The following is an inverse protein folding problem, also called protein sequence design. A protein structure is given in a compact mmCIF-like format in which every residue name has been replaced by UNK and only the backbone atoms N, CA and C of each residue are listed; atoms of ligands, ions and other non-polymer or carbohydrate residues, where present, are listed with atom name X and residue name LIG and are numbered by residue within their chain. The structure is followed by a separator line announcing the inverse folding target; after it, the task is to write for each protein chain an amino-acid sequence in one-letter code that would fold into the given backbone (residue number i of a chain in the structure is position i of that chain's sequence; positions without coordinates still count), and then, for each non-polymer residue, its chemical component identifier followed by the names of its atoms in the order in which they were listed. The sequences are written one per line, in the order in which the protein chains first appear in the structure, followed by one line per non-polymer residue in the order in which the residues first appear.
data_IF_340517939942
#
_entry.id   IF_340517939942
#
_cell.length_a   1.000
_cell.length_b   1.000
_cell.length_c   1.000
_cell.angle_alpha   90.00
_cell.angle_beta   90.00
_cell.angle_gamma   90.00
#
_symmetry.space_group_name_H-M   'P 1'
#
loop_
_entity.id
_entity.type
_entity.pdbx_description
1 polymer ?
#
# COMPACT_ATOMS: atom_id res chain seq x y z
N UNK A 1 -29.22 20.80 -16.32
CA UNK A 1 -29.58 21.22 -17.31
C UNK A 1 -28.50 21.97 -17.53
N UNK A 2 -27.96 21.71 -18.48
CA UNK A 2 -26.88 22.78 -18.89
C UNK A 2 -27.50 23.36 -20.13
N UNK A 3 -27.23 25.22 -20.30
CA UNK A 3 -27.56 26.30 -21.24
C UNK A 3 -26.79 26.19 -22.26
N UNK A 4 -26.94 25.89 -23.35
CA UNK A 4 -25.90 26.25 -24.27
C UNK A 4 -26.59 28.12 -24.63
N UNK A 5 -24.98 29.11 -25.13
CA UNK A 5 -25.10 30.00 -25.29
C UNK A 5 -24.86 29.98 -26.52
N UNK A 6 -25.35 30.49 -27.63
CA UNK A 6 -25.03 31.05 -29.00
C UNK A 6 -24.48 32.24 -29.64
N UNK A 7 -23.42 32.77 -29.78
CA UNK A 7 -22.50 33.97 -29.86
C UNK A 7 -22.42 34.24 -30.98
N UNK A 8 -23.31 34.77 -32.11
CA UNK A 8 -23.08 35.32 -33.27
C UNK A 8 -22.27 36.71 -33.00
N UNK A 9 -21.02 36.30 -33.47
CA UNK A 9 -19.75 37.06 -34.17
C UNK A 9 -19.74 37.67 -36.12
N UNK A 10 -20.29 38.81 -36.19
CA UNK A 10 -20.37 39.58 -37.19
C UNK A 10 -19.59 40.31 -38.04
N UNK A 11 -18.19 39.52 -38.57
CA UNK A 11 -17.28 41.01 -38.63
C UNK A 11 -17.77 41.63 -40.16
N UNK A 12 -17.93 43.19 -40.08
CA UNK A 12 -18.30 43.45 -41.43
C UNK A 12 -16.87 43.66 -42.22
N UNK A 13 -17.44 43.14 -43.68
CA UNK A 13 -16.55 43.72 -44.96
C UNK A 13 -16.68 44.68 -45.59
N UNK A 14 -15.91 45.39 -45.56
CA UNK A 14 -16.01 46.37 -46.38
C UNK A 14 -15.96 46.42 -47.57
N UNK A 15 -17.28 47.29 -48.11
CA UNK A 15 -17.21 47.40 -49.33
C UNK A 15 -18.72 46.69 -50.33
N UNK A 16 -19.40 46.16 -49.36
CA UNK A 16 -20.59 45.64 -50.46
C UNK A 16 -21.90 45.80 -49.83
N UNK A 17 -22.87 45.46 -50.35
CA UNK A 17 -24.44 45.77 -50.32
C UNK A 17 -24.66 44.77 -49.22
N UNK A 18 -26.16 45.50 -48.16
CA UNK A 18 -26.14 44.74 -46.95
C UNK A 18 -26.78 43.59 -47.38
N UNK A 19 -27.06 42.34 -48.60
CA UNK A 19 -27.79 41.42 -49.20
C UNK A 19 -27.59 40.48 -49.47
N UNK A 20 -24.97 40.03 -49.17
CA UNK A 20 -24.96 38.69 -49.51
C UNK A 20 -23.66 38.91 -48.46
N UNK A 21 -23.91 39.00 -47.38
CA UNK A 21 -22.66 38.20 -46.38
C UNK A 21 -23.10 36.88 -45.65
N UNK A 22 -22.43 36.18 -45.79
CA UNK A 22 -22.25 34.59 -45.61
C UNK A 22 -21.88 34.72 -44.35
N UNK A 23 -22.67 34.68 -43.12
CA UNK A 23 -22.28 34.14 -41.63
C UNK A 23 -21.88 32.41 -41.47
N UNK A 24 -20.36 32.37 -41.26
CA UNK A 24 -19.98 31.09 -41.10
C UNK A 24 -20.36 31.30 -39.31
N UNK A 25 -21.01 29.71 -39.24
CA UNK A 25 -21.44 29.21 -37.58
C UNK A 25 -19.91 28.95 -36.60
N UNK A 26 -19.69 28.99 -35.90
CA UNK A 26 -18.80 28.64 -35.02
C UNK A 26 -19.41 28.40 -33.71
N UNK A 27 -19.49 26.93 -33.35
CA UNK A 27 -19.93 26.41 -31.74
C UNK A 27 -19.25 26.08 -31.21
N UNK A 28 -19.09 27.36 -30.72
CA UNK A 28 -18.15 26.80 -28.99
C UNK A 28 -18.91 26.64 -28.22
N UNK A 29 -18.27 25.49 -27.35
CA UNK A 29 -18.59 24.51 -26.90
C UNK A 29 -17.87 25.12 -25.19
N UNK A 30 -18.35 25.89 -24.42
CA UNK A 30 -18.07 26.20 -23.27
C UNK A 30 -18.62 25.59 -21.98
N UNK A 31 -18.03 24.20 -21.62
CA UNK A 31 -17.68 23.71 -20.09
C UNK A 31 -17.84 24.56 -19.46
N UNK A 32 -19.46 25.23 -19.05
CA UNK A 32 -19.32 26.02 -17.62
C UNK A 32 -19.09 24.84 -16.33
N UNK A 33 -18.12 24.69 -15.44
CA UNK A 33 -18.33 24.28 -14.56
C UNK A 33 -19.61 24.17 -13.26
N UNK A 34 -20.31 23.48 -13.59
CA UNK A 34 -21.59 22.96 -12.58
C UNK A 34 -20.88 22.93 -11.31
N UNK A 35 -21.74 24.00 -10.55
CA UNK A 35 -21.70 24.52 -9.13
C UNK A 35 -21.69 23.29 -8.15
N UNK A 36 -21.16 22.47 -7.98
CA UNK A 36 -21.73 21.25 -7.33
C UNK A 36 -22.11 21.63 -5.69
N UNK A 37 -23.47 21.34 -5.23
CA UNK A 37 -23.47 21.98 -4.15
C UNK A 37 -23.30 21.92 -2.97
N UNK A 38 -22.59 22.91 -2.35
CA UNK A 38 -21.76 22.37 -1.55
C UNK A 38 -22.84 21.96 0.21
N UNK A 39 -23.10 20.61 0.06
CA UNK A 39 -23.75 20.05 1.30
C UNK A 39 -22.20 19.85 1.99
N UNK A 40 -22.58 20.93 3.16
CA UNK A 40 -21.57 21.21 4.32
C UNK A 40 -21.87 20.29 5.21
N UNK A 41 -20.87 19.02 5.40
CA UNK A 41 -20.80 18.06 5.83
C UNK A 41 -19.96 19.10 7.60
N UNK A 42 -20.39 19.41 8.39
CA UNK A 42 -19.79 19.52 9.43
C UNK A 42 -19.06 18.75 10.33
N UNK A 43 -18.06 18.44 10.65
CA UNK A 43 -17.35 17.66 11.55
C UNK A 43 -16.06 17.16 11.32
N UNK A 44 -14.90 17.43 11.78
CA UNK A 44 -13.68 17.33 11.65
C UNK A 44 -13.22 16.84 10.27
N UNK A 45 -11.89 17.67 9.63
CA UNK A 45 -10.97 17.80 8.96
C UNK A 45 -10.15 16.15 8.98
N UNK A 46 -10.33 15.23 9.28
CA UNK A 46 -9.52 14.00 9.56
C UNK A 46 -8.83 13.32 8.19
N UNK A 47 -7.63 13.63 7.93
CA UNK A 47 -7.04 13.47 7.09
C UNK A 47 -7.05 12.03 6.46
N UNK A 48 -8.32 10.75 6.12
CA UNK A 48 -7.97 10.10 5.61
C UNK A 48 -6.66 9.66 4.48
N UNK A 49 -5.40 9.46 5.19
CA UNK A 49 -4.43 9.15 4.43
C UNK A 49 -4.76 7.51 4.10
N UNK A 50 -4.41 7.60 2.50
CA UNK A 50 -4.82 6.44 1.57
C UNK A 50 -3.70 6.06 0.33
N UNK A 51 -3.23 5.39 0.07
CA UNK A 51 -3.33 3.98 0.54
C UNK A 51 -1.98 3.48 1.88
N UNK A 52 -2.72 2.61 2.55
CA UNK A 52 -1.33 2.42 3.84
C UNK A 52 -1.14 0.78 4.19
N UNK A 53 -1.41 0.36 3.36
CA UNK A 53 -0.98 -1.32 3.45
C UNK A 53 -1.19 -1.73 2.20
N UNK A 54 -0.02 -3.03 1.53
CA UNK A 54 -0.01 -3.96 0.66
C UNK A 54 -0.02 -5.22 1.20
N UNK A 55 -0.39 -6.10 0.44
CA UNK A 55 0.18 -7.06 0.48
C UNK A 55 1.42 -7.52 -0.84
N UNK A 56 2.49 -8.05 -0.70
CA UNK A 56 3.63 -8.81 -1.69
C UNK A 56 3.93 -9.83 -1.06
N UNK A 57 3.77 -11.20 -1.43
CA UNK A 57 3.60 -12.52 -1.31
C UNK A 57 4.65 -13.29 -1.88
N UNK A 58 4.92 -13.26 -3.19
CA UNK A 58 5.64 -14.12 -3.86
C UNK A 58 6.96 -13.64 -3.54
N UNK A 59 7.96 -14.50 -3.49
CA UNK A 59 9.49 -14.95 -3.26
C UNK A 59 10.39 -13.98 -4.52
N UNK A 60 11.24 -13.58 -4.55
CA UNK A 60 12.23 -12.74 -5.28
C UNK A 60 12.06 -13.19 -6.61
N UNK A 61 12.85 -14.42 -6.63
CA UNK A 61 12.25 -15.47 -7.91
C UNK A 61 11.06 -15.16 -8.30
N UNK A 62 10.05 -15.36 -8.21
CA UNK A 62 8.60 -15.53 -8.60
C UNK A 62 8.34 -13.61 -9.07
N UNK A 63 8.69 -12.96 -8.15
CA UNK A 63 8.22 -11.35 -8.64
C UNK A 63 9.26 -11.25 -9.30
N UNK A 64 10.34 -11.32 -10.20
CA UNK A 64 11.68 -11.09 -11.41
C UNK A 64 10.59 -11.92 -11.85
N UNK A 65 9.97 -13.38 -12.14
CA UNK A 65 9.21 -13.95 -13.62
C UNK A 65 7.82 -13.27 -13.41
N UNK A 66 7.10 -12.73 -12.71
CA UNK A 66 6.23 -12.15 -12.43
C UNK A 66 5.91 -10.57 -12.97
N UNK A 67 7.20 -10.37 -13.50
CA UNK A 67 7.59 -8.74 -14.05
C UNK A 67 8.59 -9.07 -15.32
N UNK A 68 8.21 -10.11 -16.13
CA UNK A 68 9.03 -10.30 -17.31
C UNK A 68 7.96 -9.38 -18.32
N UNK A 69 8.60 -8.70 -19.27
CA UNK A 69 8.24 -8.22 -20.22
C UNK A 69 8.97 -7.81 -21.69
N UNK A 70 8.34 -7.34 -22.44
CA UNK A 70 8.84 -7.25 -23.90
C UNK A 70 9.64 -5.82 -24.20
N UNK A 71 10.69 -5.89 -24.57
CA UNK A 71 11.84 -4.93 -24.86
C UNK A 71 11.59 -4.18 -25.74
N UNK A 72 11.68 -3.11 -26.58
CA UNK A 72 11.87 -2.22 -28.00
C UNK A 72 11.41 -3.28 -29.50
N UNK A 73 12.73 -4.40 -29.13
CA UNK A 73 13.13 -5.14 -29.94
C UNK A 73 12.16 -6.35 -30.18
N UNK A 74 10.80 -6.62 -29.00
CA UNK A 74 10.06 -7.70 -28.96
C UNK A 74 10.57 -8.77 -28.27
N UNK A 75 11.54 -9.07 -27.66
CA UNK A 75 12.14 -10.36 -27.36
C UNK A 75 11.63 -10.02 -25.91
N UNK A 76 11.23 -11.00 -24.98
CA UNK A 76 11.30 -11.22 -23.76
C UNK A 76 12.26 -11.03 -22.83
N UNK A 77 12.12 -10.25 -21.85
CA UNK A 77 13.28 -9.48 -20.58
C UNK A 77 12.66 -10.49 -19.50
N UNK A 78 13.37 -10.57 -18.16
CA UNK A 78 13.14 -10.64 -17.47
C UNK A 78 13.87 -9.71 -16.33
N UNK A 79 13.34 -8.98 -15.50
CA UNK A 79 14.27 -7.57 -14.73
C UNK A 79 14.66 -8.77 -13.82
N UNK A 80 16.16 -8.66 -14.32
CA UNK A 80 17.24 -8.94 -12.67
C UNK A 80 17.24 -8.19 -11.48
N UNK A 81 17.24 -8.34 -10.21
CA UNK A 81 17.81 -7.73 -9.29
C UNK A 81 18.85 -6.95 -9.15
N UNK A 82 18.67 -5.76 -8.43
CA UNK A 82 19.58 -4.70 -8.40
C UNK A 82 20.58 -5.18 -7.14
N UNK A 83 21.87 -5.79 -7.49
CA UNK A 83 23.20 -6.16 -6.01
C UNK A 83 22.58 -6.02 -4.97
N UNK A 84 22.74 -6.90 -3.76
CA UNK A 84 22.32 -6.89 -3.01
C UNK A 84 20.92 -5.75 -2.41
N UNK A 85 19.84 -5.48 -3.05
CA UNK A 85 18.79 -5.36 -2.82
C UNK A 85 17.65 -6.37 -2.74
N UNK A 86 18.18 -7.71 -3.39
CA UNK A 86 16.96 -8.69 -3.53
C UNK A 86 16.87 -9.55 -2.00
N UNK A 87 18.11 -9.67 -1.29
CA UNK A 87 18.39 -10.08 0.41
C UNK A 87 17.51 -8.53 1.48
N UNK A 88 17.19 -7.55 0.75
CA UNK A 88 16.69 -6.49 1.65
C UNK A 88 14.89 -6.85 1.14
N UNK A 89 14.79 -7.35 0.24
CA UNK A 89 12.88 -7.63 -0.09
C UNK A 89 12.97 -8.68 0.70
N UNK A 90 11.27 -8.45 1.61
CA UNK A 90 10.99 -10.27 2.30
C UNK A 90 9.45 -9.88 2.21
N UNK A 91 9.25 -11.08 1.51
CA UNK A 91 7.58 -11.12 1.20
C UNK A 91 6.33 -11.12 2.66
N UNK A 92 5.69 -10.98 2.74
CA UNK A 92 4.30 -10.39 3.59
C UNK A 92 3.05 -9.80 2.77
N UNK A 93 2.28 -11.09 3.82
CA UNK A 93 0.70 -11.08 3.55
C UNK A 93 0.18 -9.21 4.17
N UNK A 94 1.22 -8.60 4.53
CA UNK A 94 0.81 -7.05 5.61
C UNK A 94 1.59 -6.03 5.46
N UNK A 95 2.32 -6.00 4.54
CA UNK A 95 3.16 -4.45 4.29
C UNK A 95 2.79 -3.11 4.70
N UNK A 96 3.56 -2.81 5.41
CA UNK A 96 3.45 -1.40 5.66
C UNK A 96 4.09 -0.26 5.62
N UNK A 97 4.12 1.30 5.38
CA UNK A 97 5.07 1.67 5.65
C UNK A 97 5.97 2.07 5.97
N UNK A 98 7.52 2.15 6.17
CA UNK A 98 8.28 2.20 6.53
C UNK A 98 9.11 0.35 6.07
N UNK A 99 8.52 -0.17 5.66
CA UNK A 99 8.88 -1.78 5.33
C UNK A 99 9.63 -1.47 3.57
N UNK A 100 10.20 -2.51 3.20
CA UNK A 100 10.92 -2.70 1.92
C UNK A 100 10.26 -3.08 0.77
N UNK A 101 9.89 -2.68 0.01
CA UNK A 101 9.32 -3.43 -1.19
C UNK A 101 9.65 -3.53 -2.45
N UNK A 102 9.28 -4.65 -3.23
CA UNK A 102 10.09 -4.80 -4.61
C UNK A 102 9.09 -3.37 -5.43
N UNK A 103 10.11 -2.79 -6.28
CA UNK A 103 9.62 -2.00 -7.37
C UNK A 103 10.99 -1.94 -8.53
N UNK A 104 10.30 -2.00 -9.70
CA UNK A 104 9.97 -1.61 -11.10
C UNK A 104 11.11 -0.42 -11.40
N UNK A 105 12.09 -0.23 -11.90
CA UNK A 105 12.31 1.15 -12.29
C UNK A 105 13.81 0.91 -13.70
N UNK A 106 13.73 1.81 -14.69
CA UNK A 106 14.53 1.91 -15.05
C UNK A 106 16.50 1.95 -14.75
N UNK A 107 16.85 0.85 -15.81
CA UNK A 107 18.10 0.24 -15.36
C UNK A 107 19.43 1.74 -15.84
N UNK A 108 18.30 3.05 -16.65
CA UNK A 108 19.65 3.99 -16.85
C UNK A 108 19.48 4.41 -15.67
N UNK A 109 18.89 4.22 -14.41
CA UNK A 109 19.37 5.23 -12.97
C UNK A 109 20.78 4.61 -12.41
N UNK A 110 21.30 3.33 -12.83
CA UNK A 110 22.16 2.59 -12.07
C UNK A 110 23.48 2.93 -13.29
N UNK A 111 23.29 2.32 -14.52
CA UNK A 111 23.85 2.74 -16.17
C UNK A 111 23.29 3.28 -16.73
N UNK A 112 24.16 4.31 -17.19
CA UNK A 112 23.26 5.62 -17.95
C UNK A 112 23.58 4.69 -19.45
N UNK A 113 24.80 4.13 -19.73
CA UNK A 113 24.29 3.09 -21.11
C UNK A 113 23.82 2.20 -21.45
N UNK A 114 22.86 1.86 -20.50
CA UNK A 114 21.77 0.86 -20.63
C UNK A 114 20.82 1.21 -21.58
N UNK A 115 20.29 0.06 -22.71
CA UNK A 115 18.87 0.08 -23.52
C UNK A 115 17.83 1.57 -22.36
N UNK A 116 17.28 1.67 -22.97
CA UNK A 116 16.21 3.34 -22.32
C UNK A 116 14.78 2.62 -21.96
N UNK A 117 14.91 1.17 -22.15
CA UNK A 117 13.35 0.08 -21.82
C UNK A 117 14.21 -0.53 -21.14
N UNK A 118 15.30 -1.20 -20.81
CA UNK A 118 15.91 -1.99 -19.51
C UNK A 118 15.16 -1.56 -18.59
N UNK A 119 14.72 -2.62 -17.67
CA UNK A 119 13.92 -2.91 -16.66
C UNK A 119 14.97 -3.49 -15.45
N UNK A 120 14.73 -2.81 -14.12
CA UNK A 120 15.45 -3.67 -13.32
C UNK A 120 14.46 -3.53 -11.78
N UNK A 121 14.70 -4.68 -11.08
CA UNK A 121 14.16 -4.67 -9.99
C UNK A 121 14.95 -4.30 -8.27
N UNK A 122 14.46 -3.29 -7.76
CA UNK A 122 14.56 -2.75 -6.49
C UNK A 122 14.48 -3.46 -5.28
N UNK A 123 14.56 -3.35 -4.08
CA UNK A 123 14.08 -3.07 -3.00
C UNK A 123 13.86 -1.79 -2.04
N UNK A 124 12.73 -0.95 -1.96
CA UNK A 124 12.78 0.47 -1.79
C UNK A 124 12.03 0.51 -0.28
N UNK A 125 12.46 1.42 0.52
CA UNK A 125 11.68 1.76 1.34
C UNK A 125 10.55 2.70 1.08
N UNK A 126 9.31 2.43 1.55
CA UNK A 126 7.78 2.89 1.64
C UNK A 126 7.76 4.08 2.41
N UNK A 127 7.94 5.36 1.57
CA UNK A 127 8.09 6.69 2.87
C UNK A 127 9.00 7.56 1.87
N UNK A 128 8.86 8.18 0.97
CA UNK A 128 10.24 8.89 -0.07
C UNK A 128 10.38 9.51 1.37
N UNK A 129 11.85 10.04 1.47
CA UNK A 129 13.09 10.78 1.84
C UNK A 129 13.67 11.45 1.41
N UNK A 130 13.17 13.00 1.11
CA UNK A 130 13.37 13.72 0.17
C UNK A 130 15.21 13.69 0.53
N UNK A 131 15.89 13.83 -0.96
CA UNK A 131 17.58 14.14 -1.21
C UNK A 131 18.05 15.35 -0.31
N UNK A 132 17.17 16.39 0.06
CA UNK A 132 17.58 17.42 0.96
C UNK A 132 17.62 17.27 2.29
N UNK A 133 16.69 15.88 2.71
CA UNK A 133 16.35 16.03 4.61
C UNK A 133 18.11 15.92 5.27
N UNK A 134 18.08 16.62 6.05
CA UNK A 134 19.22 17.15 7.17
C UNK A 134 19.45 16.00 8.20
N UNK A 135 18.00 15.70 9.44
CA UNK A 135 18.44 14.34 9.87
C UNK A 135 19.03 13.40 9.79
N UNK A 136 19.68 13.05 10.74
CA UNK A 136 20.50 11.05 10.93
C UNK A 136 19.63 10.17 10.54
N UNK A 137 18.46 10.67 10.90
CA UNK A 137 17.29 9.17 10.92
C UNK A 137 16.20 9.74 10.49
N UNK A 138 15.76 8.88 8.73
CA UNK A 138 15.12 8.68 8.18
C UNK A 138 13.05 8.65 9.15
N UNK A 139 13.51 8.30 10.39
CA UNK A 139 12.09 8.43 11.15
C UNK A 139 11.42 9.67 12.04
N UNK A 140 12.92 10.59 11.94
CA UNK A 140 12.61 12.00 11.91
C UNK A 140 11.65 13.03 11.51
N UNK A 141 11.02 12.50 10.27
CA UNK A 141 10.21 12.86 9.55
C UNK A 141 8.75 13.27 9.91
N UNK A 142 8.54 14.45 10.26
CA UNK A 142 7.33 14.96 10.78
C UNK A 142 6.24 14.91 10.18
N UNK A 143 6.57 14.39 8.85
CA UNK A 143 5.32 14.87 7.65
C UNK A 143 5.43 13.13 6.95
N UNK A 144 3.97 12.86 6.05
CA UNK A 144 3.97 11.83 5.77
C UNK A 144 4.27 11.82 4.25
N UNK A 145 5.33 11.05 3.88
CA UNK A 145 5.32 10.73 2.34
C UNK A 145 5.05 9.18 1.70
N UNK A 146 4.42 8.51 2.37
CA UNK A 146 3.82 7.14 2.19
C UNK A 146 2.84 7.22 0.77
N UNK A 147 2.07 8.71 0.04
CA UNK A 147 1.62 8.62 -0.82
C UNK A 147 1.74 10.11 -1.15
N UNK A 148 2.02 10.40 -2.56
CA UNK A 148 1.85 12.03 -3.23
C UNK A 148 0.16 11.61 -3.70
N UNK A 149 -0.11 13.11 -4.06
CA UNK A 149 -1.54 13.20 -4.43
C UNK A 149 -0.75 13.41 -6.41
N UNK A 150 -1.28 13.11 -7.27
CA UNK A 150 -1.25 13.33 -8.66
C UNK A 150 -1.49 15.10 -8.82
N UNK A 151 -2.28 15.06 -8.26
CA UNK A 151 -3.08 17.09 -8.54
C UNK A 151 -1.72 17.69 -7.84
N UNK A 152 -1.12 17.75 -6.83
CA UNK A 152 -0.09 18.27 -6.32
C UNK A 152 1.18 18.03 -6.65
N UNK A 153 1.59 17.20 -7.46
CA UNK A 153 2.81 16.35 -7.54
C UNK A 153 3.96 17.59 -8.14
N UNK A 154 3.74 18.65 -9.22
CA UNK A 154 4.25 19.60 -10.03
C UNK A 154 4.27 20.97 -8.24
N UNK A 155 3.57 20.83 -7.53
CA UNK A 155 3.73 22.03 -6.72
C UNK A 155 4.60 21.24 -5.49
N UNK A 156 4.88 20.37 -5.32
CA UNK A 156 6.00 19.69 -3.51
C UNK A 156 6.99 19.53 -3.82
N UNK A 157 7.78 20.35 -3.99
CA UNK A 157 9.39 19.68 -4.03
C UNK A 157 9.68 18.60 -3.86
N UNK A 158 9.40 18.14 -2.42
CA UNK A 158 9.53 16.32 -2.44
C UNK A 158 9.25 15.61 -3.44
N UNK A 159 8.45 15.59 -4.76
CA UNK A 159 7.81 15.32 -5.46
C UNK A 159 7.92 16.20 -6.96
N UNK A 160 8.28 17.00 -6.86
CA UNK A 160 8.46 17.85 -7.88
C UNK A 160 10.21 17.46 -8.59
N UNK A 161 11.08 17.45 -7.82
CA UNK A 161 12.22 17.34 -7.59
C UNK A 161 12.85 16.03 -8.51
N UNK A 162 12.33 14.94 -7.63
CA UNK A 162 12.61 13.29 -8.20
C UNK A 162 11.28 13.56 -9.72
N UNK A 163 10.16 13.97 -10.08
CA UNK A 163 9.81 13.94 -11.12
C UNK A 163 10.62 14.58 -12.21
N UNK A 164 10.93 15.75 -11.97
CA UNK A 164 11.73 16.31 -13.04
C UNK A 164 13.25 15.43 -13.45
N UNK A 165 13.85 14.98 -12.29
CA UNK A 165 14.95 14.02 -12.42
C UNK A 165 14.76 12.33 -13.16
N UNK A 166 13.02 12.49 -13.39
CA UNK A 166 12.67 11.19 -13.84
C UNK A 166 12.79 10.16 -13.15
N UNK A 167 12.99 10.53 -11.87
CA UNK A 167 12.93 9.13 -10.84
C UNK A 167 11.46 8.19 -10.48
N UNK A 168 11.32 8.05 -11.57
CA UNK A 168 9.64 7.16 -11.78
C UNK A 168 9.70 5.87 -11.32
N UNK A 169 8.81 5.27 -10.20
CA UNK A 169 8.93 3.40 -10.33
C UNK A 169 7.51 3.10 -10.83
N UNK A 170 7.44 1.95 -10.61
CA UNK A 170 6.38 0.70 -10.90
C UNK A 170 6.67 0.37 -8.62
N UNK A 171 5.54 0.40 -8.17
CA UNK A 171 5.67 -0.49 -6.93
C UNK A 171 5.01 -1.71 -7.38
N UNK A 172 4.99 -3.16 -6.88
CA UNK A 172 4.55 -3.86 -7.14
C UNK A 172 3.96 -4.69 -6.07
N UNK A 173 3.03 -5.43 -5.71
CA UNK A 173 2.32 -6.01 -4.75
C UNK A 173 1.42 -6.90 -5.21
N UNK A 174 0.91 -7.78 -4.89
CA UNK A 174 -0.60 -8.79 -4.77
C UNK A 174 -1.64 -8.03 -4.57
N UNK A 175 -1.51 -6.98 -4.22
CA UNK A 175 -2.84 -5.86 -4.20
C UNK A 175 -2.60 -5.11 -2.83
N UNK A 176 -3.91 -4.16 -2.69
CA UNK A 176 -3.73 -3.43 -1.33
C UNK A 176 -5.07 -3.42 -0.86
N UNK A 177 -4.69 -3.11 0.60
CA UNK A 177 -5.31 -2.96 1.61
C UNK A 177 -6.50 -1.27 2.00
N UNK A 178 -8.19 -1.66 1.93
CA UNK A 178 -8.19 -0.39 2.12
C UNK A 178 -9.38 -0.62 3.65
N UNK A 179 -9.56 0.40 4.00
CA UNK A 179 -10.75 0.46 4.90
C UNK A 179 -11.82 0.95 5.14
N UNK A 180 -12.83 0.59 4.35
CA UNK A 180 -14.30 1.60 4.11
C UNK A 180 -15.11 1.33 5.97
N UNK A 181 -15.06 2.77 6.01
CA UNK A 181 -15.51 3.89 7.35
C UNK A 181 -17.24 3.48 7.45
N UNK A 182 -17.91 2.75 8.34
CA UNK A 182 -19.24 2.49 8.85
C UNK A 182 -19.43 2.78 10.20
N UNK A 183 -19.93 3.82 10.46
CA UNK A 183 -20.21 5.05 11.96
C UNK A 183 -18.97 4.46 12.25
N UNK A 184 -18.95 3.83 13.81
CA UNK A 184 -17.66 3.35 14.68
C UNK A 184 -16.17 2.27 14.16
N UNK A 185 -17.36 1.62 13.03
CA UNK A 185 -16.28 0.65 12.71
C UNK A 185 -15.77 0.50 11.52
N UNK A 186 -14.59 -0.09 11.28
CA UNK A 186 -13.81 -0.03 9.69
C UNK A 186 -13.74 -1.84 9.13
N UNK A 187 -14.56 -2.13 7.75
CA UNK A 187 -14.67 -2.99 6.84
C UNK A 187 -13.30 -2.76 6.32
N UNK A 188 -11.95 -3.95 6.62
CA UNK A 188 -10.59 -4.00 5.21
C UNK A 188 -11.60 -4.64 4.71
N UNK A 189 -11.02 -4.23 3.26
CA UNK A 189 -10.96 -4.57 1.80
C UNK A 189 -9.67 -5.23 1.63
N UNK A 190 -9.35 -6.04 0.64
CA UNK A 190 -8.40 -6.64 -0.19
C UNK A 190 -8.92 -6.62 -1.36
N UNK A 191 -8.06 -5.64 -2.76
CA UNK A 191 -8.10 -4.73 -3.81
C UNK A 191 -7.08 -4.84 -4.43
N UNK A 192 -7.05 -5.63 -5.76
CA UNK A 192 -6.04 -6.15 -7.06
C UNK A 192 -6.47 -6.31 -8.15
N UNK A 193 -6.01 -6.96 -8.99
CA UNK A 193 -5.91 -7.15 -10.48
C UNK A 193 -6.91 -8.41 -10.21
N UNK A 194 -8.16 -8.20 -11.36
CA UNK A 194 -8.99 -9.82 -11.82
C UNK A 194 -7.78 -10.62 -12.27
N UNK A 195 -7.63 -11.83 -11.44
CA UNK A 195 -7.15 -13.15 -11.55
C UNK A 195 -7.50 -14.25 -12.73
N UNK A 196 -6.82 -14.96 -13.68
CA UNK A 196 -7.17 -15.51 -14.41
C UNK A 196 -7.03 -16.94 -13.46
N UNK A 197 -7.99 -17.57 -13.19
CA UNK A 197 -8.17 -18.90 -12.53
C UNK A 197 -8.16 -19.64 -13.47
N UNK A 198 -7.70 -20.83 -13.64
CA UNK A 198 -7.19 -21.82 -14.27
C UNK A 198 -8.38 -22.93 -13.51
N UNK A 199 -9.30 -23.33 -13.70
CA UNK A 199 -9.96 -24.64 -13.20
C UNK A 199 -8.77 -25.40 -12.90
N UNK A 200 -7.86 -26.04 -12.12
CA UNK A 200 -7.86 -27.43 -11.74
C UNK A 200 -9.68 -28.18 -11.80
N UNK A 201 -9.69 -28.83 -12.71
CA UNK A 201 -10.68 -29.68 -12.96
C UNK A 201 -10.27 -31.04 -11.96
N UNK A 202 -10.22 -30.68 -10.53
CA UNK A 202 -9.75 -32.30 -9.69
C UNK A 202 -10.69 -33.22 -10.19
N UNK A 203 -9.79 -34.14 -11.22
CA UNK A 203 -10.87 -35.67 -11.28
C UNK A 203 -10.26 -36.48 -10.30
N UNK A 204 -11.49 -36.99 -9.47
CA UNK A 204 -11.32 -37.60 -8.88
C UNK A 204 -11.64 -39.40 -9.43
N UNK A 205 -11.06 -39.55 -10.09
CA UNK A 205 -11.08 -40.93 -10.60
C UNK A 205 -10.40 -42.51 -9.48
N UNK A 206 -10.38 -42.80 -8.95
CA UNK A 206 -10.05 -43.99 -8.67
C UNK A 206 -10.21 -45.26 -8.56
N UNK A 207 -9.43 -45.82 -10.09
CA UNK A 207 -8.82 -47.19 -10.13
C UNK A 207 -7.56 -46.84 -10.80
N UNK A 208 -6.87 -48.00 -10.06
CA UNK A 208 -6.09 -49.36 -10.90
C UNK A 208 -4.57 -49.12 -11.07
N UNK A 209 -3.60 -49.95 -10.73
CA UNK A 209 -2.77 -50.77 -10.95
C UNK A 209 -1.25 -49.41 -10.96
N UNK A 210 -0.56 -50.33 -9.58
CA UNK A 210 0.97 -50.06 -9.39
C UNK A 210 1.70 -50.73 -10.64
N UNK A 211 2.68 -49.84 -10.92
CA UNK A 211 3.66 -50.89 -11.30
C UNK A 211 5.20 -50.14 -10.88
N UNK A 212 6.53 -51.00 -10.17
CA UNK A 212 8.04 -50.90 -10.56
C UNK A 212 8.84 -49.55 -9.57
N UNK A 213 8.58 -50.41 -8.21
CA UNK A 213 10.29 -49.50 -7.72
C UNK A 213 10.97 -50.14 -8.48
N UNK A 214 12.46 -49.09 -8.68
CA UNK A 214 13.84 -49.09 -8.32
C UNK A 214 14.18 -48.08 -9.04
N UNK A 215 15.62 -47.89 -8.44
CA UNK A 215 16.38 -47.32 -7.63
C UNK A 215 17.67 -46.70 -7.84
N UNK A 216 17.68 -45.63 -7.70
CA UNK A 216 19.72 -45.36 -7.51
C UNK A 216 19.82 -43.75 -6.86
N UNK A 217 20.61 -44.46 -5.92
CA UNK A 217 21.34 -43.51 -5.25
C UNK A 217 22.55 -42.62 -5.68
N UNK A 218 22.40 -41.24 -6.08
CA UNK A 218 23.49 -40.57 -6.45
C UNK A 218 23.11 -38.92 -5.85
N UNK A 219 24.09 -38.10 -4.78
CA UNK A 219 24.81 -37.32 -4.87
C UNK A 219 24.78 -36.09 -5.37
N UNK A 220 24.78 -35.42 -4.31
CA UNK A 220 24.91 -33.78 -4.54
C UNK A 220 26.15 -33.40 -5.27
N UNK A 221 26.12 -32.77 -6.19
CA UNK A 221 27.06 -32.42 -6.55
C UNK A 221 27.37 -30.67 -6.16
N UNK A 222 28.53 -30.08 -5.99
CA UNK A 222 28.79 -28.35 -5.26
C UNK A 222 28.71 -27.68 -6.16
N UNK A 223 27.96 -26.63 -5.39
CA UNK A 223 27.72 -25.28 -5.66
C UNK A 223 28.66 -24.29 -6.04
N UNK A 224 28.69 -24.71 -7.68
CA UNK A 224 29.45 -23.81 -8.26
C UNK A 224 28.95 -22.04 -9.24
N UNK A 225 29.49 -20.96 -9.36
CA UNK A 225 28.73 -20.12 -9.86
C UNK A 225 27.85 -19.96 -10.85
N UNK A 226 27.09 -19.41 -11.09
CA UNK A 226 26.16 -18.69 -12.32
C UNK A 226 26.44 -19.17 -13.64
N UNK A 227 25.61 -20.06 -14.72
CA UNK A 227 25.29 -19.71 -15.98
C UNK A 227 24.65 -18.69 -16.14
N UNK A 228 25.11 -17.95 -17.04
CA UNK A 228 24.17 -17.21 -17.77
C UNK A 228 23.48 -18.02 -19.14
N UNK A 229 22.14 -18.03 -19.04
CA UNK A 229 21.19 -18.87 -19.46
C UNK A 229 21.32 -18.62 -21.12
N UNK A 230 20.71 -19.62 -21.92
CA UNK A 230 20.98 -19.48 -23.45
C UNK A 230 19.82 -18.55 -23.57
N UNK A 231 19.89 -18.10 -24.94
CA UNK A 231 18.83 -17.07 -25.82
C UNK A 231 17.32 -18.33 -26.13
N UNK A 232 17.61 -19.75 -25.77
CA UNK A 232 16.68 -20.56 -25.85
C UNK A 232 15.86 -20.82 -24.70
N UNK A 233 16.60 -20.86 -23.53
CA UNK A 233 16.03 -21.19 -22.27
C UNK A 233 15.34 -19.90 -22.06
N UNK A 234 15.85 -18.58 -22.30
CA UNK A 234 14.85 -17.38 -21.86
C UNK A 234 13.36 -17.36 -22.46
N UNK A 235 13.53 -18.14 -24.26
CA UNK A 235 11.58 -18.19 -24.85
C UNK A 235 11.24 -19.79 -24.03
N UNK A 236 11.87 -20.81 -23.20
CA UNK A 236 11.06 -21.90 -23.14
C UNK A 236 10.17 -21.65 -21.76
N UNK A 237 11.24 -20.34 -21.11
CA UNK A 237 10.48 -19.56 -19.84
C UNK A 237 9.19 -19.25 -20.68
N UNK A 238 8.15 -20.40 -20.03
CA UNK A 238 6.36 -19.43 -20.73
C UNK A 238 5.93 -18.85 -19.86
N UNK A 239 4.70 -18.40 -20.33
CA UNK A 239 4.10 -16.91 -19.82
C UNK A 239 4.18 -16.93 -18.40
N UNK A 240 3.89 -16.32 -17.54
CA UNK A 240 3.65 -16.62 -16.32
C UNK A 240 2.42 -16.49 -15.82
N UNK A 241 1.78 -18.16 -15.26
CA UNK A 241 0.70 -18.53 -14.79
C UNK A 241 0.27 -18.10 -13.45
N UNK A 242 1.06 -17.48 -12.67
CA UNK A 242 0.84 -17.45 -11.19
C UNK A 242 -0.08 -15.70 -10.99
N UNK A 243 0.04 -15.73 -9.97
CA UNK A 243 -0.47 -14.01 -9.37
C UNK A 243 -0.33 -12.95 -9.94
N UNK A 244 -1.24 -12.52 -10.93
CA UNK A 244 -1.02 -11.05 -11.87
C UNK A 244 -0.39 -10.08 -10.28
N UNK A 245 0.79 -9.54 -10.30
CA UNK A 245 0.78 -8.37 -9.57
C UNK A 245 0.44 -6.94 -10.23
N UNK A 246 -0.13 -6.36 -9.11
CA UNK A 246 -0.84 -4.76 -8.98
C UNK A 246 0.32 -4.20 -9.16
N UNK A 247 0.73 -3.07 -10.18
CA UNK A 247 1.19 -2.24 -10.81
C UNK A 247 0.77 -0.96 -10.85
N UNK A 248 1.35 -0.53 -9.51
CA UNK A 248 0.69 0.75 -8.73
C UNK A 248 2.07 2.16 -9.31
N UNK A 249 2.19 3.29 -10.38
CA UNK A 249 2.96 4.18 -10.12
C UNK A 249 3.20 5.03 -8.95
N UNK A 250 4.68 5.02 -8.91
CA UNK A 250 5.44 6.00 -7.57
C UNK A 250 6.81 6.62 -8.14
N UNK A 251 6.84 7.54 -7.07
CA UNK A 251 8.44 8.16 -6.99
C UNK A 251 9.10 8.15 -6.30
N UNK A 252 10.11 7.53 -6.52
CA UNK A 252 11.16 7.51 -5.57
C UNK A 252 12.25 8.74 -5.49
N UNK A 253 13.12 8.65 -4.87
CA UNK A 253 14.55 9.73 -3.97
C UNK A 253 15.26 8.72 -3.41
N UNK A 254 16.26 9.52 -3.99
CA UNK A 254 17.78 8.63 -3.35
C UNK A 254 17.90 9.85 -2.34
N UNK A 255 18.56 9.44 -0.69
CA UNK A 255 18.98 10.21 0.25
C UNK A 255 19.98 9.28 1.02
N UNK A 256 21.27 10.19 0.92
CA UNK A 256 22.55 9.71 1.95
C UNK A 256 22.17 10.25 3.53
N UNK A 257 22.20 9.57 4.53
CA UNK A 257 22.86 9.93 5.54
C UNK A 257 23.44 11.18 6.04
N UNK A 258 23.31 12.48 6.64
CA UNK A 258 24.16 13.30 7.02
C UNK A 258 25.14 12.51 7.90
N UNK A 259 26.41 12.39 7.51
CA UNK A 259 27.87 11.94 7.97
C UNK A 259 28.32 10.34 7.65
N UNK A 260 27.92 10.26 6.39
CA UNK A 260 27.90 9.09 5.46
C UNK A 260 27.50 7.81 5.78
N UNK A 261 27.72 6.89 5.11
CA UNK A 261 26.32 5.80 5.07
C UNK A 261 25.99 5.71 3.05
N UNK A 262 25.25 4.12 3.21
CA UNK A 262 24.84 3.74 2.08
C UNK A 262 23.92 4.97 1.87
N UNK A 263 23.43 4.82 0.03
CA UNK A 263 22.17 5.71 -0.20
C UNK A 263 21.24 4.59 -0.33
N UNK A 264 20.16 5.49 0.90
CA UNK A 264 19.13 5.00 1.08
C UNK A 264 17.63 5.23 -0.24
N UNK A 265 16.83 4.34 -0.92
CA UNK A 265 16.42 4.25 -1.65
C UNK A 265 14.86 4.23 -1.07
N UNK A 266 14.21 5.08 -1.77
CA UNK A 266 12.38 5.49 -0.61
C UNK A 266 11.64 5.80 -1.95
N UNK A 267 10.57 5.39 -1.62
CA UNK A 267 9.12 5.90 -2.35
C UNK A 267 7.94 6.04 -2.08
N UNK A 268 7.29 6.99 -2.77
CA UNK A 268 5.61 7.52 -2.70
C UNK A 268 5.09 7.09 -3.57
N UNK A 269 3.67 6.13 -2.96
CA UNK A 269 2.44 5.61 -4.15
C UNK A 269 2.05 6.89 -4.66
N UNK A 270 1.92 7.42 -6.03
CA UNK A 270 0.98 8.50 -6.38
C UNK A 270 -0.90 8.24 -6.37
N UNK A 271 -1.42 8.60 -5.78
CA UNK A 271 -2.75 8.34 -5.66
C UNK A 271 -3.78 9.73 -6.70
N UNK A 272 -4.49 8.82 -6.90
CA UNK A 272 -5.64 9.75 -7.77
C UNK A 272 -6.87 9.42 -7.04
N UNK A 273 -8.18 9.97 -7.51
CA UNK A 273 -9.74 10.16 -6.97
C UNK A 273 -10.11 8.48 -7.11
N UNK A 274 -10.82 7.72 -6.32
CA UNK A 274 -11.29 6.27 -6.92
C UNK A 274 -12.02 6.29 -8.40
N UNK A 275 -11.99 5.27 -8.84
CA UNK A 275 -12.99 4.88 -9.68
C UNK A 275 -14.26 4.76 -8.80
N UNK A 276 -15.70 4.34 -9.72
CA UNK A 276 -16.93 4.52 -9.43
C UNK A 276 -17.23 3.13 -7.91
N UNK A 277 -16.62 1.88 -8.99
CA UNK A 277 -16.48 0.55 -8.06
C UNK A 277 -15.83 0.98 -6.51
N UNK A 278 -14.66 1.42 -6.54
CA UNK A 278 -14.02 1.90 -5.11
C UNK A 278 -14.85 2.98 -4.10
N UNK A 279 -14.87 3.93 -5.20
CA UNK A 279 -15.42 5.02 -4.45
C UNK A 279 -16.42 4.93 -2.82
N UNK A 280 -17.32 3.64 -3.10
CA UNK A 280 -18.03 3.24 -1.94
C UNK A 280 -17.07 2.36 -0.57
N UNK A 281 -15.36 1.98 -0.78
CA UNK A 281 -14.83 1.80 0.18
C UNK A 281 -14.14 3.41 0.41
N UNK A 282 -13.68 3.95 -0.38
CA UNK A 282 -12.83 5.43 -0.32
C UNK A 282 -12.98 5.77 -1.35
N UNK A 283 -12.64 7.20 -0.82
CA UNK A 283 -12.63 8.42 -2.22
C UNK A 283 -11.31 8.58 -2.97
N UNK A 284 -10.35 7.48 -2.48
CA UNK A 284 -9.05 7.76 -3.74
C UNK A 284 -8.55 6.01 -3.78
N UNK A 285 -7.83 6.12 -4.52
CA UNK A 285 -6.95 4.93 -4.90
C UNK A 285 -5.47 5.00 -5.52
N UNK A 286 -4.62 4.50 -5.38
CA UNK A 286 -3.41 4.18 -6.30
C UNK A 286 -3.54 4.68 -7.32
N UNK A 287 -2.76 5.09 -7.89
CA UNK A 287 -2.56 5.14 -9.77
C UNK A 287 -1.68 3.69 -10.30
N UNK A 288 -3.28 3.23 -10.86
CA UNK A 288 -2.91 2.01 -11.26
C UNK A 288 -2.15 1.78 -13.10
N UNK A 289 -0.90 1.47 -13.46
CA UNK A 289 -0.56 1.33 -14.79
C UNK A 289 -1.06 -0.21 -15.10
N UNK A 290 -1.59 0.03 -16.47
CA UNK A 290 -2.08 -1.36 -16.52
C UNK A 290 -1.71 -2.11 -18.43
N UNK A 291 -0.89 -3.37 -18.11
CA UNK A 291 -0.18 -4.13 -18.84
C UNK A 291 1.35 -3.21 -19.09
N UNK A 292 2.06 -3.89 -20.32
CA UNK A 292 3.43 -3.83 -20.32
C UNK A 292 3.81 -2.39 -21.07
N UNK A 293 2.99 -1.61 -21.60
CA UNK A 293 3.08 -0.36 -22.29
C UNK A 293 3.09 0.57 -21.35
N UNK A 294 1.79 0.82 -20.40
CA UNK A 294 1.88 1.77 -20.08
C UNK A 294 2.90 1.59 -18.60
N UNK A 295 3.18 0.24 -18.23
CA UNK A 295 4.45 0.50 -17.10
C UNK A 295 5.78 0.79 -17.95
N UNK A 296 5.94 0.27 -19.20
CA UNK A 296 7.06 0.97 -19.88
C UNK A 296 7.02 2.54 -20.69
N UNK A 297 6.02 2.92 -20.09
CA UNK A 297 5.49 4.72 -20.53
C UNK A 297 5.90 4.96 -19.01
N UNK A 298 5.41 4.91 -18.78
CA UNK A 298 5.79 5.06 -16.70
C UNK A 298 7.25 5.03 -16.81
N UNK A 299 8.33 4.36 -16.98
CA UNK A 299 9.90 3.90 -16.27
C UNK A 299 10.87 4.68 -17.25
N UNK A 300 10.28 4.70 -19.01
CA UNK A 300 11.17 5.24 -19.67
C UNK A 300 10.94 6.49 -19.59
N UNK A 301 12.00 6.95 -18.61
CA UNK A 301 12.15 8.73 -18.42
C UNK A 301 13.24 9.33 -19.52
N UNK A 302 14.13 8.53 -20.32
CA UNK A 302 14.46 9.27 -21.54
C UNK A 302 13.84 10.00 -22.32
N UNK A 303 12.79 8.80 -23.02
CA UNK A 303 12.07 9.41 -23.81
C UNK A 303 10.69 9.90 -23.89
N UNK A 304 9.70 9.37 -22.49
CA UNK A 304 8.71 9.90 -21.96
C UNK A 304 8.86 10.91 -20.74
N UNK A 305 8.70 12.18 -21.71
CA UNK A 305 8.79 13.35 -20.68
C UNK A 305 7.72 13.42 -19.42
N UNK A 306 8.00 14.47 -18.52
CA UNK A 306 7.34 14.09 -17.43
C UNK A 306 5.40 14.54 -17.02
N UNK A 307 5.43 15.27 -18.23
CA UNK A 307 4.42 15.63 -18.68
C UNK A 307 3.55 14.84 -19.46
N UNK A 308 3.86 14.49 -20.08
CA UNK A 308 3.15 12.91 -20.97
C UNK A 308 3.12 11.91 -19.80
N UNK A 309 4.10 11.24 -19.23
CA UNK A 309 4.06 10.31 -17.58
C UNK A 309 3.04 10.83 -17.21
N UNK A 310 2.67 11.53 -16.40
CA UNK A 310 1.45 12.19 -15.90
C UNK A 310 0.07 12.31 -16.25
N UNK A 311 -0.05 11.73 -17.62
CA UNK A 311 -1.11 11.40 -18.51
C UNK A 311 -1.83 10.24 -18.04
N UNK A 312 -0.73 9.23 -17.64
CA UNK A 312 -1.00 8.10 -17.08
C UNK A 312 -1.78 7.75 -15.76
N UNK A 313 -1.90 8.94 -14.96
CA UNK A 313 -1.44 8.39 -13.55
C UNK A 313 -3.92 9.04 -13.56
N UNK A 314 -4.62 7.89 -14.08
CA UNK A 314 -5.88 8.84 -14.11
C UNK A 314 -6.76 7.39 -13.06
N UNK A 315 -7.99 7.82 -13.11
CA UNK A 315 -8.91 6.33 -12.17
C UNK A 315 -8.83 5.07 -13.28
N UNK A 316 -9.06 4.63 -12.63
CA UNK A 316 -8.70 3.21 -13.79
C UNK A 316 -10.18 1.78 -13.31
N UNK A 317 -11.80 1.64 -13.58
CA UNK A 317 -12.46 0.74 -13.46
C UNK A 317 -11.82 -0.92 -14.05
N UNK A 318 -10.75 -1.10 -12.92
CA UNK A 318 -10.78 -2.15 -13.66
C UNK A 318 -10.08 -3.42 -12.27
N UNK A 319 -10.08 -3.08 -10.90
CA UNK A 319 -9.81 -3.48 -10.02
C UNK A 319 -11.22 -4.73 -9.17
N UNK A 320 -10.82 -6.10 -9.05
CA UNK A 320 -11.67 -6.52 -7.88
C UNK A 320 -11.23 -6.20 -6.43
N UNK A 321 -12.16 -6.43 -5.97
CA UNK A 321 -12.12 -6.34 -4.66
C UNK A 321 -12.95 -7.60 -3.68
N UNK A 322 -12.57 -8.00 -2.38
CA UNK A 322 -13.53 -8.65 -1.54
C UNK A 322 -13.54 -8.35 -0.03
N UNK A 323 -14.39 -8.22 1.08
CA UNK A 323 -14.18 -8.03 2.27
C UNK A 323 -12.75 -8.94 2.86
N UNK A 324 -12.27 -8.28 3.97
CA UNK A 324 -10.97 -9.66 4.69
C UNK A 324 -11.09 -9.44 5.93
N UNK A 325 -10.76 -10.46 6.76
CA UNK A 325 -10.79 -10.18 8.19
C UNK A 325 -10.02 -9.04 9.04
N UNK A 326 -10.64 -8.74 10.48
CA UNK A 326 -10.05 -7.13 10.89
C UNK A 326 -8.82 -8.12 11.27
N UNK A 327 -8.50 -9.18 10.96
CA UNK A 327 -6.83 -9.48 11.82
C UNK A 327 -5.81 -8.64 10.96
N UNK A 328 -6.14 -8.00 9.71
CA UNK A 328 -4.78 -7.21 9.00
C UNK A 328 -4.75 -5.88 9.71
N UNK A 329 -6.06 -5.50 10.71
CA UNK A 329 -5.56 -4.56 11.14
C UNK A 329 -3.88 -3.92 11.71
N UNK A 330 -4.13 -5.04 12.87
CA UNK A 330 -2.37 -5.23 12.78
C UNK A 330 -1.47 -5.30 11.76
N UNK A 331 -0.64 -4.65 11.63
CA UNK A 331 0.80 -4.68 10.89
C UNK A 331 1.49 -6.13 11.20
N UNK A 332 1.79 -6.55 12.49
CA UNK A 332 2.41 -7.42 12.84
C UNK A 332 2.01 -9.08 12.78
N UNK A 333 0.23 -8.90 12.07
CA UNK A 333 0.00 -10.01 11.62
C UNK A 333 0.26 -10.34 10.29
N UNK A 334 1.13 -11.52 10.12
CA UNK A 334 1.53 -11.57 8.69
C UNK A 334 1.32 -13.10 8.25
N UNK A 335 0.51 -13.54 7.75
CA UNK A 335 -0.17 -14.74 7.81
C UNK A 335 -1.47 -14.55 6.08
N UNK A 336 -1.60 -16.05 5.55
CA UNK A 336 -2.64 -16.09 4.87
C UNK A 336 -3.82 -15.38 5.16
N UNK A 337 -4.38 -15.39 6.11
CA UNK A 337 -5.98 -15.19 6.49
C UNK A 337 -5.33 -13.80 6.55
N UNK A 338 -5.02 -12.46 6.22
CA UNK A 338 -5.23 -11.32 6.33
C UNK A 338 -5.35 -11.22 4.47
N UNK A 339 -5.13 -11.98 3.89
CA UNK A 339 -5.93 -12.06 2.22
C UNK A 339 -6.76 -13.12 2.25
N UNK A 340 -7.66 -13.82 3.16
CA UNK A 340 -8.94 -14.85 2.90
C UNK A 340 -10.19 -13.63 2.82
N UNK A 341 -11.03 -14.02 1.79
CA UNK A 341 -12.48 -13.20 1.83
C UNK A 341 -13.00 -13.75 3.08
N UNK A 342 -13.89 -12.94 3.59
CA UNK A 342 -14.66 -13.26 4.67
C UNK A 342 -16.41 -12.73 4.09
N UNK A 343 -17.38 -13.71 4.98
CA UNK A 343 -19.12 -13.13 4.34
C UNK A 343 -19.19 -12.68 5.61
N UNK A 344 -19.45 -11.21 4.81
CA UNK A 344 -20.36 -10.30 5.81
C UNK A 344 -21.78 -10.52 6.79
N UNK A 345 -22.57 -11.50 5.99
CA UNK A 345 -24.02 -12.00 6.57
C UNK A 345 -23.64 -13.19 7.03
N UNK A 346 -22.32 -13.79 7.13
CA UNK A 346 -21.97 -15.04 8.26
C UNK A 346 -21.93 -14.51 9.81
N UNK A 347 -22.96 -14.64 10.36
CA UNK A 347 -23.63 -13.95 11.98
C UNK A 347 -22.66 -14.95 12.85
N UNK A 348 -21.17 -14.93 12.99
CA UNK A 348 -20.20 -15.38 13.89
C UNK A 348 -21.01 -15.14 15.05
N UNK A 349 -20.90 -15.77 16.07
CA UNK A 349 -21.22 -15.73 17.58
C UNK A 349 -19.73 -15.84 18.16
N UNK A 350 -19.63 -14.38 18.87
CA UNK A 350 -18.54 -14.40 19.27
C UNK A 350 -18.22 -14.88 20.90
N UNK A 351 -17.40 -16.28 20.18
CA UNK A 351 -16.79 -16.71 21.23
C UNK A 351 -15.67 -16.05 22.35
N UNK A 352 -16.72 -15.86 23.70
CA UNK A 352 -15.74 -15.20 25.03
C UNK A 352 -14.89 -15.28 24.88
N UNK A 353 -13.62 -14.35 24.29
CA UNK A 353 -12.29 -14.22 25.37
C UNK A 353 -12.04 -14.32 26.16
N UNK A 354 -10.86 -14.74 26.90
CA UNK A 354 -10.55 -15.35 28.27
C UNK A 354 -10.76 -14.08 28.92
N UNK A 355 -10.30 -12.89 28.39
CA UNK A 355 -10.60 -11.20 28.79
C UNK A 355 -11.77 -10.67 28.71
N UNK A 356 -13.03 -10.83 28.38
CA UNK A 356 -14.82 -11.14 28.70
C UNK A 356 -14.99 -12.02 29.32
N UNK A 357 -14.78 -13.52 29.50
CA UNK A 357 -14.59 -14.75 30.86
C UNK A 357 -14.29 -13.91 31.74
N UNK A 358 -13.27 -13.50 32.38
CA UNK A 358 -12.84 -12.83 33.32
C UNK A 358 -13.42 -11.50 33.65
N UNK A 359 -13.93 -10.34 33.22
CA UNK A 359 -14.78 -9.35 32.93
C UNK A 359 -15.88 -9.66 33.47
N UNK A 360 -16.58 -10.80 33.05
CA UNK A 360 -17.72 -11.36 32.96
C UNK A 360 -17.84 -11.88 35.11
N UNK A 361 -16.82 -12.52 35.12
CA UNK A 361 -16.65 -13.19 36.41
C UNK A 361 -16.11 -12.40 37.70
N UNK A 362 -15.72 -11.25 37.12
CA UNK A 362 -15.62 -10.19 38.49
C UNK A 362 -16.87 -9.48 38.51
N UNK A 363 -17.55 -8.82 37.39
CA UNK A 363 -19.15 -8.32 37.79
C UNK A 363 -19.65 -9.14 38.44
N UNK A 364 -20.32 -10.47 38.23
CA UNK A 364 -20.66 -11.56 39.30
C UNK A 364 -20.43 -11.37 40.46
N UNK A 365 -19.36 -11.41 40.92
CA UNK A 365 -18.70 -11.24 42.04
C UNK A 365 -18.82 -10.60 42.95
N UNK A 366 -18.84 -9.09 42.34
CA UNK A 366 -19.10 -7.93 42.61
C UNK A 366 -21.26 -7.87 43.14
N UNK A 367 -21.86 -8.39 42.76
CA UNK A 367 -23.32 -8.83 43.08
C UNK A 367 -23.91 -9.26 44.35
N UNK A 368 -23.11 -9.94 44.99
CA UNK A 368 -23.45 -10.61 46.10
C UNK A 368 -23.02 -9.92 47.62
N UNK A 369 -22.51 -8.98 47.73
CA UNK A 369 -22.51 -8.24 49.32
C UNK A 369 -23.45 -8.03 49.71
N UNK A 370 -24.58 -8.41 50.19
CA UNK A 370 -26.19 -8.28 51.09
C UNK A 370 -25.28 -7.30 52.45
N UNK A 371 -25.97 -6.02 52.07
CA UNK A 371 -26.12 -5.25 53.43
C UNK A 371 -26.65 -6.14 54.39
N UNK A 372 -26.63 -6.60 55.71
CA UNK A 372 -27.47 -6.28 56.83
C UNK A 372 -27.37 -5.12 57.79
N UNK A 373 -28.71 -4.37 57.57
CA UNK A 373 -28.86 -2.81 59.09
C UNK A 373 -28.93 -3.41 60.41
N UNK A 374 -28.07 -2.91 61.46
CA UNK A 374 -28.43 -3.26 62.79
C UNK A 374 -28.99 -2.02 63.48
N UNK A 375 -30.08 -2.39 64.15
CA UNK A 375 -30.91 -1.59 65.05
C UNK A 375 -30.17 -1.51 66.63
N UNK A 376 -30.57 -0.74 67.61
CA UNK A 376 -30.07 -0.07 68.72
C UNK A 376 -29.86 -1.11 69.86
N UNK A 377 -29.38 -1.11 70.37
CA UNK A 377 -29.13 -0.74 72.49
C UNK A 377 -27.98 -1.15 73.24
N UNK A 378 -27.42 -0.24 73.55
CA UNK A 378 -26.73 -0.55 75.11
C UNK A 378 -26.34 -1.35 75.81
N UNK A 379 -25.85 -1.88 76.93
CA UNK A 379 -24.67 -0.80 77.17
C UNK A 379 -23.69 -1.22 78.07
N UNK A 380 -22.76 -0.77 78.06
CA UNK A 380 -21.38 -0.84 79.35
C UNK A 380 -20.50 -2.47 79.08
N UNK A 381 -19.12 -2.40 79.91
CA UNK A 381 -17.71 -1.57 80.38
C UNK A 381 -16.74 -2.55 80.63
N UNK A 382 -15.97 -2.49 80.53
CA UNK A 382 -14.64 -1.03 80.27
C UNK A 382 -13.04 -1.98 79.91
N UNK A 383 -12.20 -0.94 79.40
CA UNK A 383 -10.28 -0.81 79.28
C UNK A 383 -10.04 -2.06 78.75
N UNK A 384 -9.22 -2.25 78.40
CA UNK A 384 -8.38 -1.20 77.76
C UNK A 384 -6.91 -1.60 76.87
N UNK A 385 -6.53 -0.90 76.13
CA UNK A 385 -4.97 -1.28 75.15
C UNK A 385 -4.89 -1.79 73.73
N UNK A 386 -4.59 -1.13 72.91
CA UNK A 386 -3.55 -0.74 72.03
C UNK A 386 -3.89 -1.27 70.53
N UNK A 387 -4.04 0.18 69.76
CA UNK A 387 -4.16 -0.22 68.45
C UNK A 387 -3.03 -1.45 67.54
N UNK A 388 -3.61 -2.31 66.62
CA UNK A 388 -3.98 -1.70 65.06
C UNK A 388 -2.30 -1.55 64.08
N UNK A 389 -1.61 -2.00 63.41
CA UNK A 389 -2.25 -1.93 61.82
C UNK A 389 -2.24 -0.64 61.11
N UNK A 390 -1.54 -0.19 59.77
CA UNK A 390 -1.77 -1.22 58.95
C UNK A 390 -0.45 -0.77 57.86
N UNK A 391 -0.37 -1.53 57.28
CA UNK A 391 0.73 -1.69 55.77
C UNK A 391 -0.31 -0.30 54.86
N UNK A 392 0.22 0.70 54.03
CA UNK A 392 0.09 1.24 53.11
C UNK A 392 0.18 1.07 51.76
N UNK A 393 -0.52 1.45 50.81
CA UNK A 393 -0.45 0.37 49.43
C UNK A 393 1.04 0.98 48.65
N UNK A 394 1.08 0.07 47.00
CA UNK A 394 2.33 0.47 46.11
C UNK A 394 2.08 2.17 45.29
N UNK A 395 1.41 3.09 45.89
CA UNK A 395 1.25 3.80 45.00
C UNK A 395 2.47 5.00 45.28
N UNK A 396 3.02 4.76 46.33
CA UNK A 396 3.76 6.07 47.18
C UNK A 396 5.31 5.30 46.66
N UNK A 397 5.42 4.64 45.57
CA UNK A 397 6.80 4.16 45.46
C UNK A 397 6.86 4.85 44.24
N UNK A 398 6.41 5.94 43.14
CA UNK A 398 6.73 6.04 42.32
C UNK A 398 7.16 7.44 42.17
N UNK A 399 7.31 8.10 43.14
CA UNK A 399 7.51 9.60 43.50
C UNK A 399 8.58 10.28 44.01
N UNK A 400 9.89 9.18 44.42
CA UNK A 400 11.06 9.32 45.05
C UNK A 400 12.22 8.36 44.94
N UNK A 401 13.14 8.96 44.08
CA UNK A 401 14.25 7.90 43.98
C UNK A 401 15.05 8.46 42.71
N UNK A 402 15.36 9.03 42.76
CA UNK A 402 16.67 9.76 41.45
C UNK A 402 17.93 9.72 42.24
N UNK A 403 19.26 9.12 41.11
CA UNK A 403 20.68 10.26 41.35
C UNK A 403 21.20 9.41 42.59
N UNK A 404 22.26 8.39 41.91
CA UNK A 404 23.76 8.39 42.14
C UNK A 404 24.64 7.35 41.99
N UNK A 405 25.39 7.52 41.04
CA UNK A 405 26.91 6.95 40.82
C UNK A 405 28.06 7.54 42.39
N UNK A 406 28.67 6.93 42.53
CA UNK A 406 29.82 5.76 42.10
C UNK A 406 30.48 5.47 42.87
N UNK A 407 31.28 3.96 42.37
CA UNK A 407 32.37 3.90 42.75
C UNK A 407 33.37 2.71 42.25
N UNK A 408 34.85 2.80 41.86
CA UNK A 408 35.67 1.67 41.22
C UNK A 408 36.22 0.85 42.17
N UNK A 409 36.40 -0.27 42.27
CA UNK A 409 37.73 -0.84 42.56
C UNK A 409 38.28 -1.65 40.96
#
# INVERSE_FOLDING_TARGET
MSRCHVLLLCSPCPGKSPLNCTCTYVAVVVYTKSHNSHRKCNGSRVSCKMCGRTACTLAPDEVSRACSYRNRGGRRRQPRWRDGDEDKYRPSYNKSPQTMSPVLLSQRHFDKTAPVDECVLASMRWGLVPSWFKEKDPSMMHYSTTNCRSENILEKKSYKDPLAKGQRCVILADGFYEWKRQDKVKQPFFIYFPQTLEKTEDQDDPTTSARNKENSKSACPPVEASPDLTEEEEEAAGEWTGWKLLTMAGLFDCWTPPGGGEPLYTYSIITVNASPNLENIHHRMPAILVGEEEVRRWLDFGEVKSLDALKLLQSKDILTFHPVSSLVNNSRNNSPECLQPVDLNSKKESKPTASSKMMKSWLTSSASAKRKEPSTSESKDEQERKAQRKSTGELQRWLQGANKKPRTK
#
